data_IF_743538240729
#
_entry.id   IF_743538240729
#
_cell.length_a   1.000
_cell.length_b   1.000
_cell.length_c   1.000
_cell.angle_alpha   90.00
_cell.angle_beta   90.00
_cell.angle_gamma   90.00
#
_symmetry.space_group_name_H-M   'P 1'
#
loop_
_entity.id
_entity.type
_entity.pdbx_description
1 polymer ?
#
# COMPACT_ATOMS: atom_id res chain seq x y z
N UNK A 1 -38.60 -4.01 -11.71
CA UNK A 1 -38.04 -4.48 -11.03
C UNK A 1 -38.11 -5.72 -10.94
N UNK A 2 -38.88 -6.67 -11.92
CA UNK A 2 -38.87 -8.35 -11.77
C UNK A 2 -37.53 -8.66 -13.12
N UNK A 3 -37.65 -7.79 -14.10
CA UNK A 3 -36.21 -8.07 -15.01
C UNK A 3 -34.61 -8.40 -15.24
N UNK A 4 -34.42 -8.33 -13.80
CA UNK A 4 -32.88 -7.95 -13.26
C UNK A 4 -32.65 -8.73 -12.57
N UNK A 5 -34.05 -10.23 -12.08
CA UNK A 5 -33.28 -11.03 -10.87
C UNK A 5 -32.44 -12.14 -11.46
N UNK A 6 -33.25 -13.02 -12.41
CA UNK A 6 -32.78 -14.04 -13.26
C UNK A 6 -31.02 -13.48 -13.49
N UNK A 7 -30.83 -12.37 -14.64
CA UNK A 7 -29.81 -12.04 -14.55
C UNK A 7 -28.72 -11.50 -13.50
N UNK A 8 -28.90 -11.37 -12.10
CA UNK A 8 -28.67 -10.72 -10.79
C UNK A 8 -28.10 -12.47 -10.71
N UNK A 9 -28.96 -13.34 -10.54
CA UNK A 9 -29.00 -14.90 -10.11
C UNK A 9 -27.34 -15.42 -10.97
N UNK A 10 -27.77 -15.02 -11.90
CA UNK A 10 -26.63 -15.43 -13.09
C UNK A 10 -25.33 -15.29 -12.76
N UNK A 11 -25.23 -13.97 -12.64
CA UNK A 11 -23.55 -13.19 -12.30
C UNK A 11 -23.41 -13.44 -11.47
N UNK A 12 -24.33 -13.99 -10.16
CA UNK A 12 -23.47 -14.11 -9.26
C UNK A 12 -23.16 -15.39 -9.15
N UNK A 13 -24.05 -16.31 -9.77
CA UNK A 13 -23.29 -17.96 -9.73
C UNK A 13 -22.24 -18.02 -10.56
N UNK A 14 -22.19 -17.03 -11.91
CA UNK A 14 -21.21 -17.12 -12.52
C UNK A 14 -19.62 -16.83 -11.49
N UNK A 15 -19.57 -15.48 -11.06
CA UNK A 15 -18.52 -14.83 -9.40
C UNK A 15 -18.15 -16.39 -9.21
N UNK A 16 -19.33 -17.15 -7.85
CA UNK A 16 -19.19 -18.10 -7.28
C UNK A 16 -18.36 -19.23 -7.97
N UNK A 17 -18.50 -19.81 -9.02
CA UNK A 17 -18.24 -20.55 -10.09
C UNK A 17 -16.38 -19.91 -10.29
N UNK A 18 -16.40 -18.91 -11.00
CA UNK A 18 -14.80 -18.65 -11.10
C UNK A 18 -14.04 -18.43 -9.36
N UNK A 19 -15.18 -18.32 -8.74
CA UNK A 19 -13.88 -18.04 -7.01
C UNK A 19 -13.98 -19.15 -6.72
N UNK A 20 -13.77 -20.68 -7.19
CA UNK A 20 -14.05 -22.15 -6.84
C UNK A 20 -12.54 -22.48 -7.55
N UNK A 21 -12.75 -21.87 -8.67
CA UNK A 21 -11.79 -22.48 -9.89
C UNK A 21 -10.18 -21.83 -9.53
N UNK A 22 -10.50 -20.05 -9.08
CA UNK A 22 -9.08 -18.89 -8.44
C UNK A 22 -8.82 -19.77 -6.95
N UNK A 23 -9.81 -20.30 -6.15
CA UNK A 23 -9.41 -20.98 -4.88
C UNK A 23 -8.64 -22.23 -5.34
N UNK A 24 -9.07 -22.99 -6.40
CA UNK A 24 -8.12 -24.51 -6.28
C UNK A 24 -7.18 -24.02 -7.05
N UNK A 25 -6.71 -23.31 -7.93
CA UNK A 25 -5.87 -23.19 -8.94
C UNK A 25 -4.65 -22.01 -8.18
N UNK A 26 -4.63 -20.99 -7.96
CA UNK A 26 -4.00 -19.90 -7.33
C UNK A 26 -3.10 -20.40 -6.22
N UNK A 27 -1.72 -20.11 -5.87
CA UNK A 27 -0.79 -20.62 -5.08
C UNK A 27 -0.84 -19.22 -4.02
N UNK A 28 -1.36 -18.21 -4.12
CA UNK A 28 -1.64 -16.86 -3.80
C UNK A 28 -2.37 -16.95 -2.59
N UNK A 29 -3.80 -17.36 -3.38
CA UNK A 29 -4.85 -17.60 -2.48
C UNK A 29 -4.69 -18.84 -1.28
N UNK A 30 -4.01 -20.04 -1.56
CA UNK A 30 -3.55 -21.14 -1.16
C UNK A 30 -2.78 -20.49 0.35
N UNK A 31 -1.98 -19.51 0.00
CA UNK A 31 -1.19 -19.04 1.49
C UNK A 31 -2.28 -18.10 2.01
N UNK A 32 -2.70 -17.52 1.19
CA UNK A 32 -4.10 -16.35 1.68
C UNK A 32 -4.76 -16.84 3.02
N UNK A 33 -4.86 -18.22 2.54
CA UNK A 33 -5.93 -19.14 3.32
C UNK A 33 -5.47 -19.33 4.92
N UNK A 34 -4.23 -19.71 4.66
CA UNK A 34 -3.35 -20.18 6.19
C UNK A 34 -3.22 -18.80 7.07
N UNK A 35 -3.61 -17.55 6.31
CA UNK A 35 -3.72 -16.36 7.20
C UNK A 35 -5.13 -16.02 8.15
N UNK A 36 -5.55 -17.13 7.67
CA UNK A 36 -7.75 -16.76 8.03
C UNK A 36 -7.64 -18.73 8.87
N UNK A 37 -6.40 -19.23 9.28
CA UNK A 37 -6.74 -20.35 9.75
C UNK A 37 -7.00 -21.66 9.15
N UNK A 38 -6.95 -21.43 7.77
CA UNK A 38 -7.16 -23.14 6.84
C UNK A 38 -8.88 -22.93 6.22
N UNK A 39 -9.62 -22.37 6.69
CA UNK A 39 -10.91 -22.04 6.13
C UNK A 39 -11.56 -20.78 6.14
N UNK A 40 -12.68 -20.84 5.61
CA UNK A 40 -13.11 -19.06 5.18
C UNK A 40 -15.06 -19.44 5.16
N UNK A 41 -15.83 -19.23 5.92
CA UNK A 41 -17.38 -19.03 5.82
C UNK A 41 -17.82 -17.82 5.47
N UNK A 42 -18.08 -17.41 3.94
CA UNK A 42 -18.65 -16.16 3.33
C UNK A 42 -20.40 -16.17 3.83
N UNK A 43 -21.19 -15.35 4.13
CA UNK A 43 -22.32 -15.20 3.83
C UNK A 43 -22.73 -13.96 3.01
N UNK A 44 -23.05 -13.87 2.07
CA UNK A 44 -23.53 -12.70 1.29
C UNK A 44 -25.19 -12.75 1.03
N UNK A 45 -25.46 -11.42 0.54
CA UNK A 45 -26.43 -10.86 0.80
C UNK A 45 -26.76 -9.65 -0.30
N UNK A 46 -27.96 -9.91 -0.93
CA UNK A 46 -27.77 -8.53 -2.42
C UNK A 46 -28.91 -8.43 -2.40
N UNK A 47 -29.77 -7.12 -1.83
CA UNK A 47 -30.94 -7.01 -1.71
C UNK A 47 -31.47 -8.49 -0.94
N UNK A 48 -32.82 -8.40 -1.36
CA UNK A 48 -33.41 -10.21 -0.95
C UNK A 48 -32.37 -11.79 -1.44
N UNK A 49 -31.53 -11.37 -1.88
CA UNK A 49 -30.76 -12.74 -2.03
C UNK A 49 -30.09 -12.97 -1.34
N UNK A 50 -29.40 -14.27 -1.06
CA UNK A 50 -28.77 -14.45 0.06
C UNK A 50 -27.98 -15.69 -0.67
N UNK A 51 -26.88 -16.05 -0.38
CA UNK A 51 -26.26 -17.29 -0.85
C UNK A 51 -24.42 -17.17 -0.07
N UNK A 52 -23.69 -18.24 0.24
CA UNK A 52 -22.90 -18.56 0.93
C UNK A 52 -21.31 -19.23 0.22
N UNK A 53 -20.25 -19.00 0.35
CA UNK A 53 -18.94 -19.78 0.01
C UNK A 53 -18.69 -20.37 1.39
N UNK A 54 -18.12 -21.74 1.08
CA UNK A 54 -16.84 -22.30 2.37
C UNK A 54 -15.88 -22.04 1.56
N UNK A 55 -14.16 -21.71 1.88
CA UNK A 55 -13.07 -22.04 1.16
C UNK A 55 -12.11 -23.09 2.43
N UNK A 56 -11.83 -24.19 1.90
CA UNK A 56 -11.04 -25.14 2.68
C UNK A 56 -9.85 -25.25 1.80
N UNK A 57 -8.60 -25.59 2.44
CA UNK A 57 -7.41 -26.43 1.64
C UNK A 57 -7.99 -26.48 -0.10
N UNK A 58 -8.24 -27.57 0.56
CA UNK A 58 -8.45 -28.84 -0.79
C UNK A 58 -9.75 -28.94 -1.31
N UNK A 59 -11.40 -28.12 -0.75
CA UNK A 59 -12.34 -27.66 -1.16
C UNK A 59 -12.65 -26.59 -1.08
N UNK A 60 -13.86 -26.54 -2.05
CA UNK A 60 -14.99 -25.25 -2.27
C UNK A 60 -16.11 -25.55 -2.40
N UNK A 61 -17.00 -25.04 -1.54
CA UNK A 61 -18.60 -24.86 -1.68
C UNK A 61 -19.20 -23.87 -1.65
N UNK A 62 -20.37 -23.66 -2.36
CA UNK A 62 -21.00 -22.55 -2.37
C UNK A 62 -22.30 -23.12 -2.60
N UNK A 63 -23.81 -21.87 -1.77
CA UNK A 63 -25.16 -22.62 -2.22
C UNK A 63 -25.40 -20.63 -2.31
N UNK A 64 -26.83 -20.64 -3.32
CA UNK A 64 -27.61 -19.62 -3.87
C UNK A 64 -28.92 -19.47 -2.87
N UNK A 65 -29.16 -18.41 -2.62
CA UNK A 65 -30.87 -18.51 -1.82
C UNK A 65 -30.56 -19.14 -0.37
N UNK A 66 -29.74 -19.45 0.00
CA UNK A 66 -29.55 -19.92 1.69
C UNK A 66 -28.32 -19.57 2.46
N UNK A 67 -28.89 -19.53 3.98
CA UNK A 67 -27.72 -18.75 5.25
C UNK A 67 -26.98 -19.97 5.62
N UNK A 68 -25.70 -19.58 5.46
CA UNK A 68 -25.24 -20.54 6.33
C UNK A 68 -24.69 -19.93 8.11
N UNK A 69 -24.29 -20.58 8.78
CA UNK A 69 -24.52 -21.01 10.94
C UNK A 69 -23.04 -20.71 10.61
N UNK A 70 -22.71 -19.41 11.96
CA UNK A 70 -21.71 -18.90 12.27
C UNK A 70 -20.32 -18.46 10.90
N UNK A 71 -20.77 -17.52 9.88
CA UNK A 71 -20.20 -17.27 8.92
C UNK A 71 -18.89 -16.39 9.33
N UNK A 72 -18.34 -16.51 8.98
CA UNK A 72 -16.95 -15.57 9.54
C UNK A 72 -16.95 -14.26 8.63
N UNK A 73 -17.26 -13.79 7.93
CA UNK A 73 -17.66 -12.68 7.19
C UNK A 73 -19.11 -12.83 6.75
N UNK A 74 -20.17 -11.20 7.10
CA UNK A 74 -21.02 -11.42 6.30
C UNK A 74 -21.00 -10.04 5.26
N UNK A 75 -21.29 -9.86 3.91
CA UNK A 75 -20.92 -8.98 2.92
C UNK A 75 -22.51 -8.80 2.48
N UNK A 76 -22.27 -7.81 2.63
CA UNK A 76 -24.23 -7.33 1.96
C UNK A 76 -23.36 -5.75 0.60
N UNK A 77 -24.27 -6.36 -0.34
CA UNK A 77 -24.40 -5.38 -1.52
C UNK A 77 -25.28 -4.65 -1.50
N UNK A 78 -25.45 -3.52 -1.56
CA UNK A 78 -26.59 -2.53 -1.26
C UNK A 78 -27.35 -1.97 -2.32
N UNK A 79 -26.62 -2.17 -3.68
CA UNK A 79 -27.55 -1.64 -5.21
C UNK A 79 -27.31 -2.85 -5.91
N UNK A 80 -28.15 -3.51 -6.39
CA UNK A 80 -28.05 -4.88 -7.44
C UNK A 80 -27.41 -4.44 -8.57
N UNK A 81 -27.93 -3.37 -9.23
CA UNK A 81 -26.98 -3.22 -10.20
C UNK A 81 -25.83 -3.39 -10.13
N UNK A 82 -24.95 -2.28 -8.77
CA UNK A 82 -23.47 -2.47 -8.92
C UNK A 82 -23.28 -3.26 -8.78
N UNK A 83 -23.69 -4.48 -8.15
CA UNK A 83 -23.60 -6.33 -7.81
C UNK A 83 -23.21 -6.39 -9.02
N UNK A 84 -24.31 -6.59 -10.38
CA UNK A 84 -24.22 -7.12 -11.44
C UNK A 84 -22.98 -6.37 -11.93
N UNK A 85 -22.58 -5.36 -12.36
CA UNK A 85 -21.50 -4.75 -12.74
C UNK A 85 -20.37 -5.32 -11.88
N UNK A 86 -19.97 -5.62 -10.67
CA UNK A 86 -18.78 -6.27 -9.86
C UNK A 86 -19.14 -8.06 -10.26
N UNK A 87 -20.11 -8.61 -10.06
CA UNK A 87 -20.11 -9.54 -10.61
C UNK A 87 -19.66 -10.05 -11.93
N UNK A 88 -19.96 -9.26 -12.91
CA UNK A 88 -19.42 -9.52 -14.28
C UNK A 88 -17.78 -8.71 -14.66
N UNK A 89 -17.17 -8.47 -13.34
CA UNK A 89 -16.09 -8.09 -13.48
C UNK A 89 -15.54 -7.24 -13.75
N UNK A 90 -16.43 -5.43 -13.59
CA UNK A 90 -16.68 -4.46 -13.68
C UNK A 90 -15.36 -4.18 -12.78
N UNK A 91 -14.18 -3.18 -12.74
CA UNK A 91 -13.50 -2.66 -11.73
C UNK A 91 -13.78 -1.43 -11.07
N UNK A 92 -14.51 -1.69 -10.11
CA UNK A 92 -15.41 -0.63 -9.03
C UNK A 92 -14.56 0.18 -8.08
N UNK A 93 -13.31 0.66 -8.58
CA UNK A 93 -12.50 1.27 -8.13
C UNK A 93 -12.06 1.89 -6.65
N UNK A 94 -11.63 0.25 -5.40
CA UNK A 94 -12.76 0.59 -4.04
C UNK A 94 -11.88 1.48 -3.44
N UNK A 95 -12.36 2.03 -2.59
CA UNK A 95 -11.57 2.81 -1.46
C UNK A 95 -11.66 1.65 -0.12
N UNK A 96 -10.41 1.12 -0.20
CA UNK A 96 -10.48 -0.15 1.18
C UNK A 96 -9.73 0.64 2.27
N UNK A 97 -10.54 2.57 2.48
CA UNK A 97 -9.53 3.54 3.20
C UNK A 97 -9.58 2.14 4.09
N UNK A 98 -8.09 2.75 5.15
CA UNK A 98 -7.50 2.44 6.17
C UNK A 98 -8.59 3.44 7.65
N UNK A 99 -9.03 2.25 8.71
CA UNK A 99 -9.62 2.92 9.54
C UNK A 99 -9.23 2.47 11.01
N UNK A 100 -8.54 3.84 11.96
CA UNK A 100 -8.23 3.58 13.22
C UNK A 100 -8.93 2.45 14.00
N UNK A 101 -9.99 2.86 13.74
CA UNK A 101 -11.31 2.37 14.96
C UNK A 101 -12.50 1.20 13.69
N UNK A 102 -11.06 0.21 12.72
CA UNK A 102 -11.64 -1.49 12.39
C UNK A 102 -12.24 -1.86 13.88
N UNK A 103 -13.94 -1.54 13.99
CA UNK A 103 -14.75 -2.07 14.59
C UNK A 103 -15.31 -3.52 13.92
N UNK A 104 -14.32 -4.38 12.93
CA UNK A 104 -14.69 -5.61 12.27
C UNK A 104 -16.03 -5.03 11.20
N UNK A 105 -15.41 -3.99 10.53
CA UNK A 105 -16.63 -3.49 9.73
C UNK A 105 -15.93 -2.61 8.25
N UNK A 106 -16.23 -3.19 7.30
CA UNK A 106 -15.96 -2.63 6.39
C UNK A 106 -16.48 -1.85 5.65
N UNK A 107 -16.37 -0.84 5.03
CA UNK A 107 -17.70 -0.23 3.83
C UNK A 107 -16.71 0.17 2.87
N UNK A 108 -17.61 0.18 1.71
CA UNK A 108 -16.67 -0.06 0.43
C UNK A 108 -17.45 0.69 -0.55
N UNK A 109 -17.34 2.27 -1.08
CA UNK A 109 -17.84 3.40 -1.52
C UNK A 109 -17.12 2.64 -3.31
N UNK A 110 -18.01 2.98 -4.44
CA UNK A 110 -17.68 2.46 -5.97
C UNK A 110 -17.67 4.22 -5.86
N UNK A 111 -16.78 4.63 -7.07
CA UNK A 111 -16.42 6.02 -7.59
C UNK A 111 -16.86 6.03 -9.13
N UNK A 112 -17.87 6.64 -8.40
CA UNK A 112 -18.47 6.80 -10.02
C UNK A 112 -17.66 8.23 -11.38
N UNK A 113 -17.01 8.85 -10.57
CA UNK A 113 -15.88 10.01 -11.68
C UNK A 113 -15.57 11.05 -10.60
N UNK A 114 -15.14 12.00 -10.81
CA UNK A 114 -15.29 13.19 -10.25
C UNK A 114 -15.74 14.68 -10.78
N UNK A 115 -16.30 15.36 -9.97
CA UNK A 115 -17.19 16.66 -10.54
C UNK A 115 -16.08 18.23 -10.04
N UNK A 116 -15.90 19.14 -11.01
CA UNK A 116 -15.91 20.40 -10.51
C UNK A 116 -16.59 20.96 -9.94
N UNK A 117 -16.69 21.19 -8.48
CA UNK A 117 -17.68 22.13 -8.00
C UNK A 117 -16.92 23.38 -7.34
N UNK A 118 -17.71 24.76 -7.79
CA UNK A 118 -17.38 26.20 -6.95
C UNK A 118 -17.34 25.67 -5.45
N UNK A 119 -16.34 26.35 -5.02
CA UNK A 119 -16.41 27.10 -3.31
C UNK A 119 -15.71 27.98 -3.60
N UNK A 120 -15.86 28.56 -1.93
CA UNK A 120 -15.20 29.67 -1.69
C UNK A 120 -13.80 30.11 -1.52
N UNK A 121 -13.42 29.33 -1.93
CA UNK A 121 -11.44 28.77 -2.38
C UNK A 121 -10.97 28.44 -3.48
N UNK A 122 -12.20 28.54 -4.32
CA UNK A 122 -12.27 28.22 -5.96
C UNK A 122 -12.43 26.81 -6.38
N UNK A 123 -12.38 26.45 -7.70
CA UNK A 123 -13.00 25.06 -8.17
C UNK A 123 -12.38 24.40 -7.77
N UNK A 124 -13.04 23.36 -6.78
CA UNK A 124 -12.50 21.98 -6.43
C UNK A 124 -12.94 20.64 -6.99
N UNK A 125 -12.14 19.40 -7.41
CA UNK A 125 -12.37 18.40 -7.59
C UNK A 125 -13.13 17.67 -6.36
N UNK A 126 -14.37 17.42 -6.36
CA UNK A 126 -15.22 17.14 -5.69
C UNK A 126 -14.87 14.75 -6.13
N UNK A 127 -14.86 14.08 -5.03
CA UNK A 127 -15.40 13.01 -5.69
C UNK A 127 -16.63 12.10 -5.45
N UNK A 128 -17.19 11.81 -6.58
CA UNK A 128 -18.67 11.43 -6.89
C UNK A 128 -18.54 9.23 -5.88
N UNK A 129 -19.19 9.32 -5.37
CA UNK A 129 -19.06 8.11 -4.47
C UNK A 129 -20.26 7.39 -4.09
N UNK A 130 -20.49 6.06 -4.09
CA UNK A 130 -21.62 5.39 -4.05
C UNK A 130 -21.62 4.71 -2.91
N UNK A 131 -22.45 3.94 -1.88
CA UNK A 131 -22.09 2.96 -0.92
C UNK A 131 -22.36 2.06 -1.96
N UNK A 132 -21.20 1.12 -2.09
CA UNK A 132 -21.59 0.03 -3.06
C UNK A 132 -21.94 -1.56 -1.98
N UNK A 133 -20.53 -1.81 -0.72
CA UNK A 133 -20.74 -3.10 -0.50
C UNK A 133 -20.37 -2.49 1.17
N UNK A 134 -21.05 -3.92 2.11
CA UNK A 134 -20.34 -3.35 3.67
C UNK A 134 -20.21 -4.80 3.86
N UNK A 135 -19.60 -5.16 4.43
CA UNK A 135 -18.37 -6.32 4.89
C UNK A 135 -18.33 -6.54 6.18
N UNK A 136 -18.87 -7.39 7.10
CA UNK A 136 -18.56 -6.86 8.66
C UNK A 136 -17.97 -8.69 9.13
N UNK A 137 -16.84 -8.72 9.61
CA UNK A 137 -16.56 -9.53 10.47
C UNK A 137 -17.09 -9.90 11.18
N UNK A 138 -17.15 -11.64 11.68
CA UNK A 138 -18.06 -11.80 12.94
C UNK A 138 -16.91 -12.82 13.99
N UNK A 139 -15.79 -12.63 13.39
CA UNK A 139 -14.29 -13.10 14.38
C UNK A 139 -13.14 -12.06 14.48
N UNK A 140 -12.29 -12.82 14.96
CA UNK A 140 -10.96 -11.89 14.61
C UNK A 140 -10.21 -12.67 13.81
N UNK A 141 -10.39 -13.48 12.54
CA UNK A 141 -9.88 -13.83 11.53
C UNK A 141 -9.56 -12.62 10.17
N UNK A 142 -10.29 -11.74 9.99
CA UNK A 142 -10.41 -10.35 9.47
C UNK A 142 -9.98 -9.40 10.54
N UNK A 143 -8.20 -8.93 10.15
CA UNK A 143 -7.95 -7.80 11.14
C UNK A 143 -7.91 -6.12 10.90
N UNK A 144 -8.42 -6.39 9.11
CA UNK A 144 -7.54 -5.32 9.10
C UNK A 144 -8.98 -5.26 6.98
N UNK A 145 -9.25 -3.77 6.95
CA UNK A 145 -9.68 -3.83 5.45
C UNK A 145 -9.11 -4.35 4.28
N UNK A 146 -7.42 -4.10 4.33
CA UNK A 146 -7.06 -5.30 2.91
C UNK A 146 -7.30 -6.97 3.06
N UNK A 147 -7.45 -7.30 4.25
CA UNK A 147 -8.19 -9.06 4.35
C UNK A 147 -8.96 -9.46 3.44
N UNK A 148 -9.52 -8.21 2.90
CA UNK A 148 -11.01 -8.39 2.01
C UNK A 148 -10.14 -8.94 0.51
N UNK A 149 -9.35 -7.77 -0.12
CA UNK A 149 -8.54 -8.09 -1.25
C UNK A 149 -7.65 -9.44 -1.16
N UNK A 150 -7.75 -10.48 -0.15
CA UNK A 150 -7.37 -11.60 -0.16
C UNK A 150 -8.15 -12.87 -0.56
N UNK A 151 -9.35 -12.54 -0.67
CA UNK A 151 -10.67 -13.48 -0.72
C UNK A 151 -11.06 -12.93 -2.43
N UNK A 152 -11.32 -14.97 -3.29
CA UNK A 152 -11.15 -14.72 -4.75
C UNK A 152 -12.07 -13.79 -5.46
N UNK A 153 -13.60 -13.46 -4.68
CA UNK A 153 -14.03 -12.43 -5.35
C UNK A 153 -13.45 -10.83 -5.59
N UNK A 154 -12.53 -10.69 -4.78
CA UNK A 154 -12.40 -9.47 -4.36
C UNK A 154 -10.27 -9.15 -4.72
N UNK A 155 -10.02 -10.40 -5.19
CA UNK A 155 -8.68 -10.17 -6.01
C UNK A 155 -8.42 -9.69 -7.69
N UNK A 156 -9.27 -9.45 -7.96
CA UNK A 156 -9.56 -9.06 -9.18
C UNK A 156 -9.12 -7.81 -9.32
N UNK A 157 -9.54 -6.70 -7.97
CA UNK A 157 -9.00 -5.82 -8.36
C UNK A 157 -7.29 -5.14 -8.05
N UNK A 158 -6.97 -6.77 -7.81
CA UNK A 158 -5.27 -6.61 -7.86
C UNK A 158 -4.13 -6.32 -8.88
N UNK A 159 -5.18 -6.23 -10.28
CA UNK A 159 -4.30 -6.76 -11.31
C UNK A 159 -4.24 -5.17 -11.64
N UNK A 160 -4.25 -4.28 -11.16
CA UNK A 160 -3.77 -2.78 -11.21
C UNK A 160 -3.26 -2.63 -10.59
N UNK A 161 -2.07 -3.02 -9.47
CA UNK A 161 -1.29 -2.51 -8.29
C UNK A 161 -0.25 -2.49 -8.79
N UNK A 162 0.04 -2.51 -10.06
CA UNK A 162 1.35 -1.74 -10.95
C UNK A 162 1.54 -1.42 -12.31
N UNK A 163 0.98 -0.52 -12.64
CA UNK A 163 1.14 -0.14 -13.91
C UNK A 163 3.12 -0.24 -14.38
N UNK A 164 3.24 -0.88 -15.69
CA UNK A 164 4.84 -1.01 -15.65
C UNK A 164 5.66 0.22 -15.63
N UNK A 165 5.22 1.23 -15.74
CA UNK A 165 5.21 3.09 -15.48
C UNK A 165 5.65 3.09 -14.43
N UNK A 166 4.67 2.34 -12.95
CA UNK A 166 4.73 2.52 -11.60
C UNK A 166 6.29 1.78 -11.13
N UNK A 167 7.10 2.55 -10.33
CA UNK A 167 8.51 1.71 -9.68
C UNK A 167 8.11 2.96 -7.91
N UNK A 168 8.72 1.73 -7.15
CA UNK A 168 9.06 2.64 -5.77
C UNK A 168 10.22 1.88 -5.15
N UNK A 169 10.99 2.39 -3.97
CA UNK A 169 12.05 1.51 -3.95
C UNK A 169 12.47 2.72 -2.35
N UNK A 170 12.30 1.27 -1.00
CA UNK A 170 12.52 1.66 0.02
C UNK A 170 13.87 2.21 0.08
N UNK A 171 14.54 3.60 0.95
CA UNK A 171 16.49 4.16 1.06
C UNK A 171 16.59 3.36 2.25
N UNK A 172 17.27 2.36 2.46
CA UNK A 172 17.99 2.44 4.06
C UNK A 172 18.38 3.04 4.82
N UNK A 173 17.61 3.31 6.13
CA UNK A 173 18.14 4.32 6.99
C UNK A 173 19.55 3.03 8.03
N UNK A 174 20.67 3.87 7.62
CA UNK A 174 21.70 3.26 8.10
C UNK A 174 22.20 3.59 9.38
N UNK A 175 22.68 2.38 10.21
CA UNK A 175 23.75 3.07 11.50
C UNK A 175 24.69 3.21 11.14
N UNK A 176 25.40 4.02 12.13
CA UNK A 176 26.43 4.82 11.78
C UNK A 176 27.43 3.89 11.93
N UNK A 177 28.23 3.99 10.74
CA UNK A 177 30.23 3.53 11.22
C UNK A 177 30.55 4.51 11.76
N UNK A 178 30.32 4.98 12.62
CA UNK A 178 31.42 6.22 13.25
C UNK A 178 32.13 7.24 12.36
N UNK A 179 31.78 7.31 10.44
CA UNK A 179 31.71 8.49 10.41
C UNK A 179 30.83 9.07 9.38
N UNK A 180 30.38 10.47 9.81
CA UNK A 180 29.24 11.12 9.13
C UNK A 180 28.94 10.21 7.68
N UNK A 181 29.25 9.62 6.87
CA UNK A 181 29.21 8.67 5.86
C UNK A 181 28.36 7.75 5.61
N UNK A 182 27.69 7.23 6.85
CA UNK A 182 26.59 6.39 6.65
C UNK A 182 24.95 7.09 7.08
N UNK A 183 24.86 7.69 7.00
CA UNK A 183 23.75 8.49 6.98
C UNK A 183 23.10 9.02 5.71
N UNK A 184 24.32 8.69 4.56
CA UNK A 184 24.58 8.88 3.27
C UNK A 184 23.45 8.86 1.99
N UNK A 185 23.54 7.51 2.60
CA UNK A 185 22.59 6.70 0.75
C UNK A 185 21.26 7.34 1.10
N UNK A 186 19.97 7.50 1.62
CA UNK A 186 19.14 7.64 1.23
C UNK A 186 19.18 9.63 1.29
N UNK A 187 20.52 10.13 1.65
CA UNK A 187 20.43 11.89 1.41
C UNK A 187 21.30 12.14 -0.09
N UNK A 188 21.89 10.73 -0.40
CA UNK A 188 22.86 11.04 -2.02
C UNK A 188 21.70 10.73 -2.51
N UNK A 189 20.21 10.21 -2.28
CA UNK A 189 19.54 10.09 -3.71
C UNK A 189 18.79 10.83 -3.35
N UNK A 190 18.21 11.56 -2.63
CA UNK A 190 17.35 12.87 -2.26
C UNK A 190 18.20 13.93 -2.99
N UNK A 191 19.15 14.72 -2.65
CA UNK A 191 20.43 15.44 -3.33
C UNK A 191 20.09 15.45 -4.56
N UNK A 192 20.41 14.42 -5.18
CA UNK A 192 20.62 13.97 -6.61
C UNK A 192 19.07 14.43 -7.27
N UNK A 193 18.06 14.04 -6.69
CA UNK A 193 17.07 14.24 -7.80
C UNK A 193 16.18 15.86 -7.19
N UNK A 194 16.71 16.17 -5.92
CA UNK A 194 16.42 17.39 -5.60
C UNK A 194 17.37 18.60 -6.39
N UNK A 195 18.67 18.63 -6.35
CA UNK A 195 19.22 19.33 -7.01
C UNK A 195 18.94 19.64 -9.03
N UNK A 196 18.27 18.60 -9.10
CA UNK A 196 17.47 18.07 -10.88
C UNK A 196 16.37 18.71 -11.10
N UNK A 197 15.54 19.16 -9.38
CA UNK A 197 14.08 19.00 -9.52
C UNK A 197 13.47 20.69 -10.13
N UNK A 198 12.82 20.50 -11.25
CA UNK A 198 12.34 21.89 -11.47
C UNK A 198 11.35 22.90 -10.27
N UNK A 199 10.79 21.75 -9.68
CA UNK A 199 9.98 22.12 -8.80
C UNK A 199 9.11 21.23 -7.16
N UNK A 200 9.83 21.47 -6.01
CA UNK A 200 9.61 20.99 -5.47
C UNK A 200 8.09 21.49 -4.07
N UNK A 201 7.64 20.44 -3.75
CA UNK A 201 5.93 20.77 -3.40
C UNK A 201 6.07 19.74 -1.77
N UNK A 202 6.03 20.07 -0.67
CA UNK A 202 6.10 19.29 0.58
C UNK A 202 4.66 19.59 1.28
N UNK A 203 3.71 18.50 1.29
CA UNK A 203 2.52 18.18 1.95
C UNK A 203 2.75 18.76 3.63
N UNK A 204 1.70 19.69 4.29
CA UNK A 204 2.19 20.48 5.44
C UNK A 204 1.37 18.56 6.47
N UNK A 205 1.16 17.97 6.14
CA UNK A 205 1.11 16.60 6.96
C UNK A 205 0.70 15.43 6.17
N UNK A 206 0.96 14.35 7.01
CA UNK A 206 1.12 12.96 6.03
C UNK A 206 -0.35 12.64 6.64
N UNK A 207 -0.86 12.31 5.55
CA UNK A 207 -2.33 11.65 5.36
C UNK A 207 -2.22 10.53 6.12
N UNK A 208 -1.39 9.60 6.02
CA UNK A 208 -1.30 8.31 6.55
C UNK A 208 -1.34 8.44 8.29
N UNK A 209 -0.20 9.41 8.66
CA UNK A 209 -0.43 9.77 10.12
C UNK A 209 -0.92 10.17 10.65
N UNK A 210 -1.65 11.41 10.44
CA UNK A 210 -2.45 11.81 10.62
C UNK A 210 -3.76 11.19 10.86
N UNK A 211 -4.28 10.72 9.85
CA UNK A 211 -5.59 9.85 9.57
C UNK A 211 -5.34 8.44 11.13
N UNK A 212 -4.51 8.13 11.07
CA UNK A 212 -4.04 7.04 12.49
C UNK A 212 -4.15 8.16 13.43
N UNK A 213 -4.14 9.18 13.85
CA UNK A 213 -3.37 10.37 15.27
C UNK A 213 -2.19 9.55 15.32
N UNK A 214 -0.94 9.37 15.00
CA UNK A 214 0.22 8.58 15.16
C UNK A 214 0.63 9.45 16.24
N UNK A 215 1.27 8.88 17.51
CA UNK A 215 1.58 9.15 18.46
C UNK A 215 3.45 9.07 18.45
N UNK A 216 4.00 7.95 17.65
CA UNK A 216 5.37 8.25 17.49
C UNK A 216 6.31 8.74 16.47
N UNK A 217 5.75 9.32 15.49
CA UNK A 217 6.07 10.05 14.80
C UNK A 217 5.41 11.88 14.53
N UNK A 218 6.22 12.81 13.71
CA UNK A 218 5.57 13.59 13.57
C UNK A 218 4.73 14.06 12.57
N UNK A 219 3.74 14.43 12.63
CA UNK A 219 2.99 14.24 11.36
C UNK A 219 2.74 15.31 10.64
N UNK A 220 3.65 16.56 10.50
CA UNK A 220 4.46 17.62 10.02
C UNK A 220 5.06 17.45 9.19
N UNK A 221 5.53 15.73 8.83
CA UNK A 221 6.09 15.30 7.73
C UNK A 221 5.26 14.86 7.42
N UNK A 222 4.99 15.26 6.05
CA UNK A 222 4.34 14.93 5.00
C UNK A 222 4.89 14.15 3.62
N UNK A 223 4.22 13.90 2.72
CA UNK A 223 4.80 13.65 1.56
C UNK A 223 5.54 14.55 0.45
N UNK A 224 6.37 14.49 0.15
CA UNK A 224 7.33 15.54 -0.55
C UNK A 224 7.47 14.74 -2.73
N UNK A 225 7.06 16.16 -3.63
CA UNK A 225 6.87 15.52 -4.92
C UNK A 225 7.78 16.68 -5.48
N UNK A 226 8.12 16.20 -6.82
CA UNK A 226 9.24 16.19 -7.29
C UNK A 226 9.19 16.78 -9.21
N UNK A 227 9.39 17.63 -9.97
CA UNK A 227 9.21 18.04 -11.27
C UNK A 227 7.95 18.29 -11.52
N UNK A 228 8.06 18.94 -12.67
CA UNK A 228 7.49 19.35 -13.76
C UNK A 228 5.68 19.25 -14.08
N UNK A 229 5.65 18.48 -13.75
CA UNK A 229 3.97 17.93 -13.11
C UNK A 229 3.49 18.35 -11.71
N UNK A 230 4.36 18.30 -11.34
CA UNK A 230 4.20 18.69 -9.84
C UNK A 230 3.40 20.64 -9.75
N UNK A 231 3.59 21.65 -10.87
CA UNK A 231 3.37 22.93 -10.76
C UNK A 231 2.08 22.72 -11.21
N UNK A 232 1.15 22.07 -11.66
CA UNK A 232 -0.42 21.48 -11.65
C UNK A 232 -0.90 21.14 -9.71
N UNK A 233 0.45 20.67 -9.03
CA UNK A 233 -0.56 20.96 -7.52
C UNK A 233 -1.32 22.59 -7.34
N UNK A 234 -2.81 22.23 -6.92
CA UNK A 234 -3.15 23.22 -6.29
C UNK A 234 -3.16 23.01 -4.68
N UNK A 235 -2.09 23.45 -4.32
CA UNK A 235 -1.48 23.26 -3.08
C UNK A 235 -1.87 24.80 -2.37
N UNK A 236 -2.45 24.79 -1.28
CA UNK A 236 -2.93 26.06 -0.17
C UNK A 236 -1.99 26.09 1.10
N UNK A 237 -1.78 26.59 1.66
CA UNK A 237 -0.63 27.15 3.00
C UNK A 237 -1.50 25.96 4.21
N UNK A 238 -2.51 26.13 4.12
CA UNK A 238 -3.04 24.80 5.33
C UNK A 238 -2.73 23.41 4.44
N UNK A 239 -2.70 23.28 3.63
CA UNK A 239 -2.12 21.79 2.86
C UNK A 239 -0.54 21.76 2.68
N UNK A 240 -0.05 22.58 2.17
CA UNK A 240 1.57 22.07 2.18
C UNK A 240 2.14 23.67 1.66
N UNK A 241 3.05 23.47 0.90
CA UNK A 241 3.63 24.71 0.18
C UNK A 241 4.89 24.56 -0.75
N UNK A 242 5.37 25.05 -1.89
CA UNK A 242 6.94 24.88 -2.00
C UNK A 242 8.01 25.16 -1.69
N UNK A 243 9.31 24.58 -1.95
CA UNK A 243 10.11 24.75 -1.12
C UNK A 243 11.59 24.74 -1.46
N UNK A 244 12.48 25.50 -1.40
CA UNK A 244 13.53 25.62 -1.46
C UNK A 244 14.23 24.37 -1.70
N UNK A 245 15.53 23.62 -2.84
CA UNK A 245 15.97 22.98 -2.53
C UNK A 245 16.60 22.19 -1.25
N UNK A 246 17.75 23.93 -0.91
CA UNK A 246 17.90 23.60 0.89
C UNK A 246 16.87 23.31 2.02
N UNK A 247 15.69 24.03 1.64
CA UNK A 247 14.55 23.70 2.57
C UNK A 247 13.97 21.90 2.27
N UNK A 248 14.04 21.56 1.48
CA UNK A 248 13.84 19.94 0.86
C UNK A 248 15.16 19.02 1.39
N UNK A 249 16.36 19.43 0.91
CA UNK A 249 16.92 18.43 2.34
C UNK A 249 17.38 18.37 3.52
N UNK A 250 16.98 19.83 3.89
CA UNK A 250 16.25 19.88 5.44
C UNK A 250 15.62 18.61 6.03
N UNK A 251 14.59 18.58 5.14
CA UNK A 251 13.18 18.40 5.48
C UNK A 251 13.59 16.57 5.33
N UNK A 252 14.28 16.32 4.29
CA UNK A 252 14.26 14.32 4.38
C UNK A 252 15.82 14.27 5.74
N UNK A 253 16.24 15.22 5.90
CA UNK A 253 16.95 15.12 7.44
C UNK A 253 16.35 15.23 8.41
N UNK A 254 15.11 16.20 8.61
CA UNK A 254 14.38 15.84 9.35
C UNK A 254 13.17 14.37 9.89
N UNK A 255 13.24 14.02 8.28
CA UNK A 255 12.47 12.45 8.68
C UNK A 255 13.11 11.75 8.72
N UNK A 256 14.58 11.60 8.64
CA UNK A 256 15.39 10.56 9.10
C UNK A 256 15.74 10.41 10.36
N UNK A 257 15.83 11.62 11.03
CA UNK A 257 15.97 11.96 12.43
C UNK A 257 14.81 11.58 13.15
N UNK A 258 13.42 11.72 12.60
CA UNK A 258 12.77 11.25 13.29
C UNK A 258 12.24 9.27 12.99
N UNK A 259 13.41 8.72 12.39
CA UNK A 259 13.26 7.40 12.32
C UNK A 259 12.19 6.86 10.94
N UNK A 260 12.30 7.44 10.23
CA UNK A 260 11.08 7.71 8.95
C UNK A 260 11.72 7.01 8.39
N UNK A 261 11.06 5.77 7.12
CA UNK A 261 11.95 5.04 6.01
C UNK A 261 11.54 6.10 4.58
N UNK A 262 12.69 7.12 3.93
CA UNK A 262 12.44 7.55 2.59
C UNK A 262 11.67 6.10 1.43
N UNK A 263 10.80 6.21 0.73
CA UNK A 263 10.35 5.52 -0.58
C UNK A 263 10.04 6.92 -1.56
N UNK A 264 10.92 6.54 -2.57
CA UNK A 264 11.06 7.36 -3.48
C UNK A 264 10.27 6.55 -4.58
N UNK A 265 9.53 7.09 -5.69
CA UNK A 265 9.57 6.40 -7.19
C UNK A 265 8.03 7.06 -7.50
N UNK A 266 8.06 6.70 -9.19
CA UNK A 266 6.96 7.01 -9.61
C UNK A 266 5.38 5.98 -9.46
N UNK A 267 4.40 7.17 -8.80
CA UNK A 267 3.27 6.56 -8.25
C UNK A 267 1.96 7.48 -9.09
N UNK A 268 1.94 7.10 -9.94
CA UNK A 268 0.40 7.79 -11.23
C UNK A 268 -0.70 7.55 -10.16
N UNK A 269 -0.95 6.65 -9.23
CA UNK A 269 -2.27 6.88 -8.45
C UNK A 269 -2.07 8.18 -7.47
N UNK A 270 -1.22 8.23 -7.42
CA UNK A 270 -0.89 9.56 -6.02
C UNK A 270 -0.96 10.89 -6.82
N UNK A 271 -0.30 10.96 -7.81
CA UNK A 271 -0.35 12.65 -8.62
C UNK A 271 -2.00 12.31 -9.26
N UNK A 272 -2.89 11.44 -9.69
CA UNK A 272 -4.07 11.77 -10.09
C UNK A 272 -4.86 11.96 -9.00
N UNK A 273 -4.62 11.35 -7.57
CA UNK A 273 -5.13 11.77 -6.36
C UNK A 273 -4.86 13.01 -5.64
N UNK A 274 -4.18 13.81 -6.41
CA UNK A 274 -3.52 15.66 -5.88
C UNK A 274 -4.49 16.14 -7.28
N UNK A 275 -4.90 15.51 -8.31
CA UNK A 275 -5.40 15.93 -9.85
C UNK A 275 -4.85 16.67 -10.47
N UNK A 276 -3.36 15.77 -10.28
CA UNK A 276 -2.27 16.09 -11.81
C UNK A 276 -1.97 14.96 -12.11
N UNK A 277 -2.04 15.54 -13.85
CA UNK A 277 -1.89 13.94 -15.09
C UNK A 277 -0.45 14.15 -14.66
N UNK A 278 -0.34 12.40 -14.43
CA UNK A 278 1.43 12.41 -14.59
C UNK A 278 1.86 11.74 -16.51
N UNK A 279 2.85 12.72 -16.31
CA UNK A 279 3.31 13.05 -17.66
C UNK A 279 4.37 11.94 -17.69
N UNK A 280 5.41 11.62 -16.68
CA UNK A 280 6.58 11.16 -15.76
C UNK A 280 7.86 11.97 -15.44
N UNK A 281 7.00 13.57 -15.41
CA UNK A 281 7.84 14.39 -14.52
C UNK A 281 7.23 14.54 -12.93
N UNK A 282 7.13 13.39 -12.24
CA UNK A 282 6.11 13.34 -11.10
C UNK A 282 6.82 12.53 -10.38
N UNK A 283 7.81 12.95 -9.63
CA UNK A 283 8.65 12.28 -8.87
C UNK A 283 8.05 11.93 -7.37
N UNK A 284 7.20 10.88 -6.80
CA UNK A 284 6.61 11.11 -5.21
C UNK A 284 7.84 10.74 -4.11
N UNK A 285 7.76 11.02 -3.13
CA UNK A 285 8.35 10.73 -1.47
C UNK A 285 7.31 10.55 -0.98
N UNK A 286 7.46 9.10 0.01
CA UNK A 286 7.06 9.01 1.34
C UNK A 286 8.05 8.89 2.05
N UNK A 287 7.25 9.56 3.71
CA UNK A 287 8.84 8.87 4.50
C UNK A 287 7.66 8.16 5.75
N UNK A 288 7.92 6.86 5.07
CA UNK A 288 7.32 6.24 5.64
C UNK A 288 7.63 5.78 6.85
N UNK A 289 6.11 5.62 8.00
CA UNK A 289 6.52 5.03 9.58
C UNK A 289 5.95 3.21 9.52
N UNK A 290 6.74 2.53 10.63
CA UNK A 290 6.43 1.83 10.90
C UNK A 290 5.11 1.25 11.37
N UNK A 291 4.32 2.13 11.69
CA UNK A 291 2.99 2.17 12.85
C UNK A 291 1.73 2.61 11.68
N UNK A 292 1.78 3.80 11.02
CA UNK A 292 0.84 3.92 10.49
C UNK A 292 0.48 4.04 8.59
N UNK A 293 2.09 3.50 8.09
CA UNK A 293 1.92 3.72 6.54
C UNK A 293 1.00 2.91 5.74
N UNK A 294 0.40 3.12 4.87
CA UNK A 294 -0.45 2.67 4.22
C UNK A 294 0.14 1.52 3.55
N UNK A 295 0.94 1.67 2.68
CA UNK A 295 1.57 0.53 2.05
C UNK A 295 2.45 -0.75 2.71
N UNK A 296 2.57 -0.18 3.81
CA UNK A 296 3.28 -1.24 4.72
C UNK A 296 1.66 -2.17 5.07
N UNK A 297 0.52 -1.28 5.62
CA UNK A 297 -0.29 -2.02 5.86
C UNK A 297 -1.04 -3.05 4.85
N UNK A 298 -0.72 -2.72 3.39
CA UNK A 298 -1.76 -3.25 2.31
C UNK A 298 -0.26 -4.63 1.93
N UNK A 299 0.97 -4.66 2.55
CA UNK A 299 2.21 -6.18 2.68
C UNK A 299 1.58 -6.67 3.84
N UNK A 300 1.18 -6.35 4.86
CA UNK A 300 0.96 -6.86 5.97
C UNK A 300 -0.51 -7.55 5.97
N UNK A 301 -1.48 -7.13 5.23
CA UNK A 301 -2.67 -7.45 5.73
C UNK A 301 -3.28 -7.62 4.07
N UNK A 302 -2.97 -7.41 3.21
CA UNK A 302 -3.35 -7.58 1.69
C UNK A 302 -2.53 -9.14 1.50
N UNK A 303 -2.99 -9.49 0.07
CA UNK A 303 -2.84 -10.75 -0.37
C UNK A 303 -1.14 -11.09 -0.22
N UNK A 304 -1.27 -12.28 -0.20
CA UNK A 304 0.37 -13.17 -0.17
C UNK A 304 1.19 -13.26 -1.94
N UNK A 305 1.02 -11.55 -2.66
CA UNK A 305 1.47 -11.97 -3.50
C UNK A 305 2.25 -10.86 -3.83
N UNK A 306 4.09 -11.12 -4.84
CA UNK A 306 5.01 -10.20 -5.00
C UNK A 306 4.36 -8.94 -5.75
N UNK A 307 4.02 -7.97 -4.59
CA UNK A 307 4.34 -6.18 -5.12
C UNK A 307 5.17 -6.54 -5.94
N UNK A 308 5.26 -5.76 -7.37
CA UNK A 308 5.84 -5.29 -8.20
C UNK A 308 6.68 -3.77 -7.74
N UNK A 309 5.66 -3.16 -7.51
CA UNK A 309 5.43 -1.75 -7.52
C UNK A 309 6.94 -1.37 -6.33
N UNK A 310 7.43 -1.59 -5.46
CA UNK A 310 8.58 -2.01 -4.49
C UNK A 310 9.53 -2.88 -4.53
N UNK A 311 10.80 -2.22 -4.64
CA UNK A 311 11.90 -3.13 -5.02
C UNK A 311 12.63 -2.93 -3.83
N UNK A 312 13.77 -3.85 -3.72
CA UNK A 312 14.80 -3.39 -2.80
C UNK A 312 15.94 -3.48 -3.29
N UNK A 313 16.70 -2.29 -2.58
CA UNK A 313 17.82 -2.18 -3.65
C UNK A 313 19.00 -3.29 -4.07
N UNK A 314 19.40 -3.22 -5.29
CA UNK A 314 20.33 -4.28 -5.19
C UNK A 314 21.62 -4.09 -4.42
N UNK A 315 21.66 -5.76 -4.30
CA UNK A 315 22.93 -6.00 -3.05
C UNK A 315 23.06 -5.16 -1.60
N UNK A 316 21.81 -4.77 -1.63
CA UNK A 316 20.90 -4.33 -0.03
C UNK A 316 20.87 -5.54 0.59
N UNK A 317 21.48 -6.59 1.60
CA UNK A 317 21.80 -7.65 2.50
C UNK A 317 21.23 -7.18 3.68
N UNK A 318 20.59 -8.19 4.11
CA UNK A 318 20.21 -8.16 6.04
C UNK A 318 20.84 -9.50 6.32
N UNK A 319 21.26 -9.80 7.38
CA UNK A 319 21.88 -10.77 7.89
C UNK A 319 21.12 -10.67 9.57
N UNK A 320 21.19 -12.06 10.01
CA UNK A 320 21.16 -12.35 11.77
C UNK A 320 21.72 -13.45 11.58
N UNK A 321 22.50 -12.38 12.69
CA UNK A 321 23.69 -13.81 14.00
C UNK A 321 22.98 -14.51 15.24
N UNK A 322 22.83 -15.72 14.53
CA UNK A 322 22.01 -16.60 15.70
C UNK A 322 22.77 -16.57 17.18
N UNK A 323 23.61 -16.29 17.05
CA UNK A 323 24.51 -16.59 18.61
C UNK A 323 23.94 -15.01 19.31
N UNK A 324 23.94 -14.32 18.80
CA UNK A 324 23.45 -12.96 19.02
C UNK A 324 22.09 -12.73 19.49
N UNK A 325 21.45 -13.12 18.70
CA UNK A 325 20.05 -13.16 18.76
C UNK A 325 18.87 -13.85 20.16
N UNK A 326 18.79 -13.05 21.37
CA UNK A 326 18.30 -13.47 22.28
C UNK A 326 17.04 -13.97 21.85
N UNK A 327 15.89 -13.87 20.93
CA UNK A 327 14.37 -14.00 20.52
C UNK A 327 13.99 -13.13 21.01
N UNK A 328 14.23 -11.85 21.36
CA UNK A 328 13.22 -10.97 21.38
C UNK A 328 11.98 -10.04 21.10
N UNK A 329 11.80 -10.73 19.72
CA UNK A 329 10.60 -10.49 18.87
C UNK A 329 10.72 -8.76 18.09
N UNK A 330 11.56 -7.99 18.92
CA UNK A 330 11.24 -6.77 18.18
C UNK A 330 11.53 -6.16 16.52
N UNK A 331 12.34 -6.86 16.28
CA UNK A 331 12.79 -6.91 14.58
C UNK A 331 11.64 -7.26 13.86
N UNK A 332 10.62 -8.23 14.43
CA UNK A 332 9.31 -8.97 14.12
C UNK A 332 8.41 -7.64 14.00
N UNK A 333 8.24 -7.46 15.16
CA UNK A 333 7.30 -6.22 15.16
C UNK A 333 7.16 -4.82 14.60
N UNK A 334 8.36 -4.92 13.88
CA UNK A 334 8.80 -3.63 13.28
C UNK A 334 8.68 -4.13 11.47
N UNK A 335 8.51 -4.99 11.47
CA UNK A 335 8.85 -5.66 9.99
C UNK A 335 7.37 -5.22 9.45
N UNK A 336 7.13 -4.27 8.86
CA UNK A 336 5.81 -3.70 7.50
C UNK A 336 5.70 -5.02 6.33
N UNK A 337 6.72 -5.46 6.22
CA UNK A 337 6.86 -6.40 5.09
C UNK A 337 6.69 -7.90 5.54
N UNK A 338 6.51 -8.26 6.41
CA UNK A 338 6.50 -9.46 6.97
C UNK A 338 7.27 -10.31 6.03
N UNK A 339 8.60 -9.79 6.51
CA UNK A 339 10.39 -10.42 5.74
C UNK A 339 10.75 -10.30 6.97
N UNK A 340 10.32 -11.06 8.36
CA UNK A 340 11.08 -11.36 9.49
C UNK A 340 9.71 -12.31 10.38
N UNK A 341 9.94 -13.28 10.81
CA UNK A 341 9.32 -14.33 11.72
C UNK A 341 10.20 -14.77 12.84
N UNK A 342 9.56 -15.29 13.95
CA UNK A 342 10.59 -16.35 14.96
C UNK A 342 10.43 -17.61 14.55
N UNK A 343 11.66 -18.44 14.28
CA UNK A 343 11.36 -20.14 14.40
C UNK A 343 12.85 -20.26 15.26
N UNK A 344 12.70 -21.25 16.05
CA UNK A 344 13.02 -21.78 17.27
C UNK A 344 13.52 -21.13 18.26
N UNK A 345 12.99 -19.92 18.46
CA UNK A 345 13.07 -19.12 19.19
C UNK A 345 14.48 -17.78 18.74
N UNK A 346 14.96 -17.71 17.50
CA UNK A 346 15.58 -17.25 16.66
C UNK A 346 15.21 -16.45 16.23
N UNK A 347 15.27 -15.27 15.06
CA UNK A 347 14.89 -14.28 14.05
C UNK A 347 15.27 -14.72 12.72
N UNK A 348 14.38 -15.04 11.98
CA UNK A 348 14.60 -15.92 10.26
C UNK A 348 14.34 -14.56 9.52
N UNK A 349 14.51 -14.39 8.08
CA UNK A 349 14.39 -13.56 7.45
C UNK A 349 14.03 -14.23 6.04
N UNK A 350 12.52 -13.51 5.76
CA UNK A 350 12.18 -13.94 4.60
C UNK A 350 12.27 -13.07 3.44
N UNK A 351 13.57 -13.65 2.50
CA UNK A 351 13.88 -12.98 1.90
C UNK A 351 13.39 -12.59 0.50
N UNK A 352 11.95 -13.19 0.41
CA UNK A 352 11.48 -12.93 -1.10
C UNK A 352 10.34 -11.91 -0.83
N UNK A 353 10.57 -10.97 0.92
CA UNK A 353 9.26 -10.41 1.36
C UNK A 353 10.63 -9.18 1.58
N UNK A 354 11.07 -9.62 2.01
CA UNK A 354 12.20 -8.35 2.51
C UNK A 354 12.81 -7.30 1.75
N UNK A 355 12.20 -5.96 1.96
CA UNK A 355 12.62 -4.17 0.92
C UNK A 355 14.26 -3.87 0.97
N UNK A 356 14.66 -4.85 2.55
CA UNK A 356 16.05 -4.12 2.58
C UNK A 356 15.95 -3.18 3.47
N UNK A 357 14.65 -2.17 4.07
CA UNK A 357 14.41 -1.10 4.69
C UNK A 357 15.49 -0.88 6.07
N UNK A 358 15.78 -2.08 6.35
CA UNK A 358 16.82 -1.82 7.85
C UNK A 358 16.13 -1.63 9.45
N UNK A 359 15.08 -1.53 9.36
CA UNK A 359 14.18 -0.92 10.62
C UNK A 359 14.62 -2.22 11.72
N UNK A 360 14.58 -3.11 11.06
CA UNK A 360 15.33 -4.25 12.28
C UNK A 360 16.60 -4.24 12.86
N UNK A 361 17.30 -3.89 11.76
CA UNK A 361 18.87 -3.66 12.40
C UNK A 361 18.67 -2.59 13.52
N UNK A 362 18.38 -1.29 13.15
CA UNK A 362 17.85 -0.53 14.08
C UNK A 362 17.69 -0.61 15.49
N UNK A 363 16.27 -1.42 15.50
CA UNK A 363 16.10 -1.72 16.70
C UNK A 363 16.42 -2.87 17.72
N UNK A 364 17.61 -3.62 16.92
CA UNK A 364 18.04 -4.82 17.51
C UNK A 364 19.11 -4.66 19.16
N UNK A 365 18.51 -4.72 19.63
CA UNK A 365 19.70 -4.49 21.43
C UNK A 365 20.66 -5.27 21.36
N UNK A 366 21.18 -6.24 20.53
CA UNK A 366 22.33 -7.11 20.72
C UNK A 366 23.15 -6.92 19.53
N UNK A 367 22.38 -6.15 18.61
CA UNK A 367 23.10 -6.15 17.22
C UNK A 367 23.38 -7.25 16.31
N UNK A 368 22.39 -7.94 16.56
CA UNK A 368 22.01 -9.61 15.92
C UNK A 368 21.44 -9.60 14.70
N UNK A 369 21.04 -8.33 13.98
CA UNK A 369 20.55 -8.29 12.47
C UNK A 369 21.19 -7.08 12.19
N UNK A 370 22.23 -7.30 11.44
CA UNK A 370 22.79 -6.35 10.43
C UNK A 370 22.35 -5.95 9.02
N UNK A 371 22.60 -5.13 8.08
CA UNK A 371 22.53 -4.52 6.97
C UNK A 371 23.87 -3.87 6.30
N UNK A 372 24.26 -4.37 5.16
CA UNK A 372 25.23 -4.83 4.44
C UNK A 372 24.61 -4.11 2.92
N UNK A 373 25.68 -3.46 2.21
CA UNK A 373 25.51 -2.78 0.96
C UNK A 373 27.05 -3.13 0.40
N UNK A 374 26.81 -4.22 -0.70
CA UNK A 374 28.47 -4.47 -0.86
C UNK A 374 29.11 -3.45 -1.78
N UNK A 375 28.79 -2.35 -2.07
CA UNK A 375 29.01 -1.67 -3.04
C UNK A 375 28.21 0.00 -2.63
N UNK A 376 29.43 0.53 -2.57
CA UNK A 376 28.70 2.31 -2.38
C UNK A 376 28.00 2.76 -4.10
N UNK A 377 29.16 2.45 -5.42
CA UNK A 377 28.41 2.73 -6.16
C UNK A 377 26.55 2.47 -6.86
N UNK A 378 26.45 1.55 -6.12
CA UNK A 378 24.85 1.17 -6.09
C UNK A 378 24.04 2.23 -5.76
N UNK A 379 24.10 3.21 -5.16
CA UNK A 379 23.56 4.64 -5.05
C UNK A 379 23.02 5.22 -6.56
N UNK A 380 24.50 4.86 -7.69
CA UNK A 380 24.09 5.50 -8.83
C UNK A 380 23.61 4.99 -9.83
N UNK A 381 23.60 3.26 -9.82
CA UNK A 381 22.72 2.49 -10.10
C UNK A 381 21.36 2.70 -9.50
N UNK A 382 20.88 2.46 -8.35
CA UNK A 382 19.50 2.69 -7.83
C UNK A 382 19.02 4.60 -8.52
N UNK A 383 19.72 5.47 -9.00
CA UNK A 383 19.45 6.89 -9.39
C UNK A 383 18.72 6.23 -10.97
N UNK A 384 19.78 5.91 -11.48
CA UNK A 384 19.51 5.92 -13.14
C UNK A 384 18.43 4.45 -12.86
N UNK A 385 17.99 3.66 -12.28
CA UNK A 385 16.74 2.50 -12.08
C UNK A 385 15.79 3.77 -12.21
N UNK A 386 15.80 4.65 -11.10
CA UNK A 386 14.48 5.52 -10.73
C UNK A 386 14.43 6.36 -12.21
N UNK A 387 15.46 7.03 -12.64
CA UNK A 387 15.35 7.84 -13.85
C UNK A 387 15.23 7.50 -14.87
N UNK A 388 15.08 6.24 -15.49
CA UNK A 388 14.15 5.24 -16.39
C UNK A 388 13.17 5.31 -16.38
N UNK A 389 11.90 6.06 -14.82
CA UNK A 389 10.47 5.94 -15.09
C UNK A 389 10.36 7.24 -14.56
N UNK A 390 10.92 8.32 -14.03
CA UNK A 390 10.85 9.57 -14.37
C UNK A 390 11.88 11.01 -14.32
N UNK A 391 11.58 11.80 -14.72
CA UNK A 391 12.21 12.73 -15.07
C UNK A 391 11.90 14.23 -14.45
N UNK A 392 12.76 14.36 -13.52
CA UNK A 392 12.33 15.61 -12.53
C UNK A 392 12.61 17.05 -13.24
N UNK A 393 13.50 17.02 -14.08
CA UNK A 393 13.85 18.06 -14.39
C UNK A 393 13.31 19.52 -15.51
N UNK A 394 13.38 20.18 -15.55
CA UNK A 394 13.23 21.31 -16.47
C UNK A 394 12.82 21.22 -17.61
N UNK A 395 11.55 20.59 -18.37
CA UNK A 395 11.70 19.86 -19.65
C UNK A 395 11.48 21.62 -20.39
N UNK A 396 10.96 22.47 -19.98
CA UNK A 396 10.85 23.46 -20.79
C UNK A 396 12.40 23.90 -21.08
N UNK A 397 13.17 23.64 -20.73
CA UNK A 397 14.67 24.49 -20.67
C UNK A 397 15.56 23.14 -21.29
N UNK A 398 15.02 22.14 -22.14
CA UNK A 398 15.61 21.05 -22.29
C UNK A 398 15.57 20.90 -23.91
N UNK A 399 14.05 22.24 -24.53
CA UNK A 399 13.12 22.24 -26.09
C UNK A 399 14.15 23.58 -26.90
N UNK A 400 15.25 23.75 -26.04
CA UNK A 400 16.38 24.96 -26.34
C UNK A 400 17.76 23.95 -26.53
#
# INVERSE_FOLDING_TARGET
>A
MSENKDELISAFTKMMKQSGRIARRSPIFKKDLKDFGGSIKLQWKIGKLYGYQIFEEDNYSFKIGEQIENPDLFIRIHNPELALRFFNGEDMGFSYAARRDYKGKFKVQYVEGFKIVESEKGPRKQRISHRYLTAKALNDKFKHPFNLMKLPPFQRGMKLISKKEEYGVYVPINKNLGTYENKVIPYKVFEHFIEKASNIVVQKYCGCRRFNACEDHDEEIGCMYMGDDTYEIKITEDKGRVVTKEEALDYVRRAIDDGLIPLLGRAMGEAGSLGVEDTGHFLSCCFCCSCCCINGKIMTYGPNANFTMFSRIEGVSLKVDENLCIGCGKCVEVCVFRGREMVDGKAKIDQTRCLGCGRCAEVCPTGATTIDIDDINRVDALISKIEQFVDVRDQSALLD
#
